data_IF_849626891556
#
_entry.id   IF_849626891556
#
_cell.length_a   1.000
_cell.length_b   1.000
_cell.length_c   1.000
_cell.angle_alpha   90.00
_cell.angle_beta   90.00
_cell.angle_gamma   90.00
#
_symmetry.space_group_name_H-M   'P 1'
#
loop_
_entity.id
_entity.type
_entity.pdbx_description
1 polymer ?
#
# COMPACT_ATOMS: atom_id res chain seq x y z
N UNK A 1 -9.20 27.90 -56.50
CA UNK A 1 -8.28 28.12 -55.34
C UNK A 1 -7.22 27.14 -55.57
N UNK A 2 -6.08 27.51 -56.75
CA UNK A 2 -5.10 26.72 -57.09
C UNK A 2 -4.18 26.62 -55.93
N UNK A 3 -4.22 24.93 -55.37
CA UNK A 3 -3.02 24.85 -54.42
C UNK A 3 -1.70 24.36 -54.87
N UNK A 4 -0.83 25.18 -54.65
CA UNK A 4 0.73 24.88 -55.47
C UNK A 4 1.10 23.76 -54.82
N UNK A 5 1.76 22.70 -55.81
CA UNK A 5 2.40 21.30 -55.15
C UNK A 5 3.35 21.54 -53.76
N UNK A 6 3.95 22.83 -53.70
CA UNK A 6 4.57 23.05 -52.20
C UNK A 6 3.69 23.77 -51.03
N UNK A 7 2.49 24.11 -51.42
CA UNK A 7 1.54 24.32 -50.23
C UNK A 7 0.78 22.77 -49.90
N UNK A 8 0.89 21.56 -51.03
CA UNK A 8 0.53 20.50 -50.18
C UNK A 8 1.25 19.60 -49.75
N UNK A 9 2.70 19.82 -50.44
CA UNK A 9 3.78 19.05 -49.60
C UNK A 9 3.86 19.69 -47.80
N UNK A 10 3.47 20.96 -47.77
CA UNK A 10 3.55 21.65 -46.23
C UNK A 10 2.48 20.94 -45.97
N UNK A 11 1.44 20.87 -45.96
CA UNK A 11 -0.07 20.50 -45.30
C UNK A 11 0.08 18.71 -45.10
N UNK A 12 0.70 17.94 -46.08
CA UNK A 12 0.87 16.60 -45.86
C UNK A 12 2.09 16.61 -44.43
N UNK A 13 3.63 16.69 -44.59
CA UNK A 13 4.00 17.35 -43.43
C UNK A 13 3.44 17.67 -42.51
N UNK A 14 3.06 18.58 -42.13
CA UNK A 14 2.24 18.92 -40.93
C UNK A 14 1.44 18.09 -40.31
N UNK A 15 0.59 17.36 -41.20
CA UNK A 15 -0.59 16.24 -40.83
C UNK A 15 0.16 14.84 -40.55
N UNK A 16 1.26 14.68 -40.90
CA UNK A 16 1.99 13.61 -40.20
C UNK A 16 2.58 14.39 -38.62
N UNK A 17 3.39 15.24 -39.17
CA UNK A 17 3.56 15.52 -37.90
C UNK A 17 2.52 15.79 -36.26
N UNK A 18 1.44 15.72 -36.62
CA UNK A 18 0.33 15.92 -35.62
C UNK A 18 -0.60 14.61 -35.36
N UNK A 19 0.06 13.50 -36.66
CA UNK A 19 -0.18 12.40 -36.36
C UNK A 19 0.70 11.42 -35.19
N UNK A 20 1.97 11.56 -35.70
CA UNK A 20 3.27 11.13 -34.66
C UNK A 20 2.93 11.96 -32.95
N UNK A 21 2.87 13.13 -32.87
CA UNK A 21 2.84 13.62 -31.61
C UNK A 21 1.66 12.81 -31.12
N UNK A 22 0.25 12.72 -31.47
CA UNK A 22 -0.64 12.46 -31.22
C UNK A 22 -0.48 10.50 -30.83
N UNK A 23 -0.41 10.07 -31.44
CA UNK A 23 0.23 8.73 -31.35
C UNK A 23 1.27 8.45 -29.60
N UNK A 24 2.53 9.61 -29.93
CA UNK A 24 2.90 9.47 -28.86
C UNK A 24 2.59 10.05 -27.33
N UNK A 25 1.53 10.61 -27.54
CA UNK A 25 0.82 11.12 -26.15
C UNK A 25 -0.14 10.15 -26.00
N UNK A 26 -0.93 8.94 -26.82
CA UNK A 26 -1.51 8.10 -26.67
C UNK A 26 -0.42 7.17 -26.12
N UNK A 27 0.04 6.91 -26.37
CA UNK A 27 1.39 5.73 -26.19
C UNK A 27 1.50 6.05 -24.49
N UNK A 28 1.85 6.91 -24.32
CA UNK A 28 2.35 7.79 -22.66
C UNK A 28 0.86 7.70 -22.19
N UNK A 29 -0.28 8.02 -22.41
CA UNK A 29 -1.28 8.10 -21.55
C UNK A 29 -2.09 6.77 -21.30
N UNK A 30 -1.62 5.71 -22.04
CA UNK A 30 -1.89 4.28 -22.43
C UNK A 30 -0.91 3.66 -21.21
N UNK A 31 0.35 3.98 -21.14
CA UNK A 31 1.17 3.39 -19.98
C UNK A 31 1.02 3.69 -18.96
N UNK A 32 0.59 5.30 -18.93
CA UNK A 32 0.23 5.79 -17.63
C UNK A 32 -0.96 5.55 -16.83
N UNK A 33 -2.05 4.76 -18.16
CA UNK A 33 -3.09 4.39 -17.60
C UNK A 33 -3.01 3.06 -17.02
N UNK A 34 -1.94 2.00 -18.09
CA UNK A 34 -1.65 0.80 -17.13
C UNK A 34 -0.96 1.09 -16.24
N UNK A 35 0.04 1.67 -15.84
CA UNK A 35 0.37 1.57 -14.21
C UNK A 35 -0.47 2.29 -13.30
N UNK A 36 -1.50 2.87 -13.44
CA UNK A 36 -3.09 3.58 -12.70
C UNK A 36 -4.05 2.06 -12.32
N UNK A 37 -4.54 1.44 -13.25
CA UNK A 37 -4.50 0.26 -13.46
C UNK A 37 -4.49 -1.11 -12.61
N UNK A 38 -3.05 -1.14 -12.87
CA UNK A 38 -2.36 -1.88 -11.38
C UNK A 38 -2.86 -1.59 -9.82
N UNK A 39 -3.93 -1.00 -9.54
CA UNK A 39 -4.00 -1.13 -8.62
C UNK A 39 -3.76 -2.05 -7.52
N UNK A 40 -2.37 -1.79 -7.04
CA UNK A 40 -1.18 -2.80 -6.03
C UNK A 40 -2.49 -3.53 -5.11
N UNK A 41 -2.85 -3.94 -5.50
CA UNK A 41 -3.56 -5.43 -4.84
C UNK A 41 -2.60 -5.81 -3.45
N UNK A 42 -2.48 -5.09 -2.33
CA UNK A 42 -2.04 -5.51 -1.37
C UNK A 42 -1.64 -6.94 -0.87
N UNK A 43 -1.08 -7.31 -1.00
CA UNK A 43 -0.99 -9.21 -0.48
C UNK A 43 -1.67 -9.04 0.58
N UNK A 44 -1.82 -8.20 1.42
CA UNK A 44 -2.33 -8.62 3.10
C UNK A 44 -3.29 -7.76 3.29
N UNK A 45 -4.60 -8.15 3.86
CA UNK A 45 -5.78 -7.64 4.26
C UNK A 45 -5.76 -7.27 6.19
N UNK A 46 -6.61 -6.43 6.36
CA UNK A 46 -6.83 -6.15 7.61
C UNK A 46 -7.77 -5.84 8.16
N UNK A 47 -8.17 -6.62 9.38
CA UNK A 47 -9.09 -6.66 10.00
C UNK A 47 -9.51 -6.05 11.00
N UNK A 48 -9.84 -5.43 11.98
CA UNK A 48 -10.32 -4.57 13.32
C UNK A 48 -11.27 -4.99 14.11
N UNK A 49 -10.86 -5.87 15.53
CA UNK A 49 -11.59 -6.03 16.26
C UNK A 49 -12.04 -4.56 17.35
N UNK A 50 -12.98 -4.22 17.23
CA UNK A 50 -13.08 -3.14 17.62
C UNK A 50 -13.85 -3.26 19.40
N UNK A 51 -13.80 -4.33 20.05
CA UNK A 51 -14.28 -5.30 21.40
C UNK A 51 -13.18 -5.52 22.20
N UNK A 52 -12.09 -6.02 20.99
CA UNK A 52 -10.75 -6.78 21.89
C UNK A 52 -9.42 -5.78 21.71
N UNK A 53 -9.75 -4.46 20.78
CA UNK A 53 -8.85 -3.53 20.25
C UNK A 53 -8.00 -4.50 19.51
N UNK A 54 -8.16 -5.83 18.84
CA UNK A 54 -6.94 -6.97 17.63
C UNK A 54 -7.01 -6.65 16.85
N UNK A 55 -5.75 -5.71 15.95
CA UNK A 55 -5.85 -6.19 14.06
C UNK A 55 -5.26 -7.08 14.14
N UNK A 56 -5.71 -7.62 13.04
CA UNK A 56 -5.19 -8.86 12.33
C UNK A 56 -4.79 -8.73 11.21
N UNK A 57 -3.71 -9.29 10.45
CA UNK A 57 -3.36 -9.44 9.06
C UNK A 57 -3.77 -11.03 8.75
N UNK A 58 -4.18 -10.96 7.33
CA UNK A 58 -4.42 -12.35 6.56
C UNK A 58 -4.05 -11.81 5.36
N UNK A 59 -3.06 -13.11 4.89
CA UNK A 59 -2.00 -12.79 3.76
C UNK A 59 -3.54 -13.09 2.68
N UNK A 60 -3.51 -12.59 1.45
CA UNK A 60 -4.28 -12.90 0.41
C UNK A 60 -3.79 -14.43 -0.04
N UNK A 61 -4.64 -14.97 -1.13
CA UNK A 61 -4.76 -16.19 -1.79
C UNK A 61 -3.42 -16.02 -2.60
N UNK A 62 -2.50 -17.17 -2.56
CA UNK A 62 -1.02 -17.33 -3.41
C UNK A 62 0.18 -16.50 -2.36
N UNK A 63 -0.56 -15.89 -1.18
CA UNK A 63 0.85 -15.57 -0.84
C UNK A 63 0.86 -15.91 0.84
N UNK A 64 2.09 -16.10 1.74
CA UNK A 64 2.24 -16.41 2.94
C UNK A 64 3.12 -15.62 3.51
N UNK A 65 3.73 -15.11 4.84
CA UNK A 65 3.94 -14.65 5.77
C UNK A 65 5.75 -15.53 5.84
N UNK A 66 6.48 -14.69 5.01
CA UNK A 66 8.10 -14.71 5.07
C UNK A 66 8.86 -14.56 6.53
N UNK A 67 8.59 -12.97 6.52
CA UNK A 67 9.15 -12.66 8.01
C UNK A 67 7.67 -11.44 8.44
N UNK A 68 8.49 -11.81 10.22
CA UNK A 68 7.45 -10.50 10.53
C UNK A 68 8.50 -9.58 11.69
N UNK A 69 8.53 -8.59 11.31
CA UNK A 69 9.40 -7.79 12.27
C UNK A 69 8.69 -6.74 12.96
N UNK A 70 8.63 -6.20 13.97
CA UNK A 70 8.40 -4.83 14.69
C UNK A 70 9.68 -3.87 14.69
N UNK A 71 9.15 -2.63 15.23
CA UNK A 71 10.11 -1.25 14.96
C UNK A 71 10.55 -1.32 16.30
N UNK A 72 9.79 -1.83 17.59
CA UNK A 72 9.72 -1.43 18.98
C UNK A 72 10.47 -2.90 19.80
N UNK A 73 11.27 -2.70 19.78
CA UNK A 73 12.55 -4.42 20.45
C UNK A 73 11.88 -4.42 21.45
N UNK A 74 10.66 -3.76 22.36
CA UNK A 74 10.00 -4.21 23.66
C UNK A 74 8.64 -5.06 23.35
N UNK A 75 8.30 -4.80 22.35
CA UNK A 75 7.20 -5.28 21.74
C UNK A 75 7.40 -6.70 21.10
N UNK A 76 6.90 -8.22 21.74
CA UNK A 76 6.74 -9.29 21.21
C UNK A 76 6.79 -9.02 19.78
N UNK A 77 7.33 -10.08 18.88
CA UNK A 77 7.16 -10.21 17.17
C UNK A 77 5.72 -11.18 17.89
N UNK A 78 4.47 -10.81 16.93
CA UNK A 78 3.13 -11.73 16.17
C UNK A 78 3.75 -13.08 16.02
N UNK A 79 3.33 -13.69 16.95
CA UNK A 79 3.35 -14.98 16.17
C UNK A 79 1.98 -15.18 14.81
N UNK A 80 2.45 -16.23 14.55
CA UNK A 80 1.84 -16.75 12.70
C UNK A 80 1.25 -17.40 13.58
N UNK A 81 -0.38 -17.71 13.30
CA UNK A 81 -1.62 -18.85 13.48
C UNK A 81 -1.55 -19.54 12.33
N UNK A 82 -1.13 -20.66 12.12
CA UNK A 82 -1.13 -21.85 11.11
C UNK A 82 -2.56 -21.90 10.59
N UNK A 83 -3.54 -21.52 11.59
CA UNK A 83 -5.31 -22.30 11.89
C UNK A 83 -5.26 -21.26 10.45
N UNK A 84 -5.70 -20.25 11.34
CA UNK A 84 -6.51 -19.02 10.34
C UNK A 84 -5.54 -18.12 9.48
N UNK A 85 -3.86 -18.96 9.16
CA UNK A 85 -3.45 -18.12 8.14
C UNK A 85 -3.02 -16.88 8.97
N UNK A 86 -2.91 -16.36 9.50
CA UNK A 86 -3.17 -14.20 10.31
C UNK A 86 -1.99 -14.65 11.31
N UNK A 87 -1.78 -13.12 11.09
CA UNK A 87 -0.97 -12.68 12.52
C UNK A 87 -1.37 -11.19 13.33
N UNK A 88 -1.73 -11.62 14.41
CA UNK A 88 -2.41 -10.64 15.33
C UNK A 88 -1.97 -10.05 16.30
N UNK A 89 -2.05 -8.45 16.59
CA UNK A 89 -1.95 -7.73 17.38
C UNK A 89 -2.48 -7.32 18.28
N UNK A 90 -2.74 -7.28 19.65
CA UNK A 90 -3.19 -6.62 21.04
C UNK A 90 -2.94 -4.58 20.95
N UNK A 91 -3.66 -4.48 20.49
CA UNK A 91 -3.15 -2.67 20.60
C UNK A 91 -3.22 -2.42 21.72
N UNK A 92 -4.68 -2.77 22.16
CA UNK A 92 -4.59 -2.52 23.41
C UNK A 92 -2.92 -2.47 24.99
N UNK A 93 -2.99 -3.92 24.58
CA UNK A 93 -1.44 -4.53 25.22
C UNK A 93 -0.30 -3.30 24.76
N UNK A 94 0.32 -2.78 23.36
CA UNK A 94 0.63 -1.99 22.96
C UNK A 94 0.80 -0.66 23.72
N UNK A 95 -0.48 -0.29 23.27
CA UNK A 95 -0.56 0.99 23.89
C UNK A 95 -0.36 1.17 25.50
N UNK A 96 -0.99 0.67 26.37
CA UNK A 96 -0.90 0.44 27.47
C UNK A 96 0.63 0.22 27.92
N UNK A 97 1.18 -0.74 27.47
CA UNK A 97 2.99 -0.62 27.84
C UNK A 97 3.74 0.31 27.11
N UNK A 98 3.53 1.09 26.00
CA UNK A 98 4.07 1.89 25.58
C UNK A 98 4.02 3.63 26.29
N UNK A 99 2.68 3.75 26.90
CA UNK A 99 1.93 4.57 27.77
C UNK A 99 3.28 5.76 28.55
N UNK A 100 4.01 4.99 28.91
CA UNK A 100 4.96 5.06 29.93
C UNK A 100 6.35 5.80 29.15
N UNK A 101 6.89 4.93 27.92
CA UNK A 101 7.85 5.53 26.60
C UNK A 101 7.81 6.39 25.89
N UNK A 102 6.28 7.10 25.65
CA UNK A 102 6.18 7.91 24.75
C UNK A 102 5.94 7.53 23.35
N UNK A 103 6.02 6.19 22.74
CA UNK A 103 5.79 5.69 21.82
C UNK A 103 4.42 6.00 21.18
N UNK A 104 4.59 6.49 20.23
CA UNK A 104 2.64 6.81 19.74
C UNK A 104 2.95 5.94 18.77
N UNK A 105 3.71 5.02 17.76
CA UNK A 105 2.93 4.34 16.95
C UNK A 105 3.75 2.83 16.84
N UNK A 106 3.10 1.79 16.38
CA UNK A 106 3.62 0.74 16.22
C UNK A 106 3.79 0.50 15.06
N UNK A 107 5.33 0.01 14.36
CA UNK A 107 5.55 -0.41 12.99
C UNK A 107 5.92 -1.88 12.81
N UNK A 108 5.04 -2.45 11.79
CA UNK A 108 5.27 -3.86 11.65
C UNK A 108 5.78 -4.06 10.28
N UNK A 109 6.65 -4.63 10.12
CA UNK A 109 6.76 -5.10 8.46
C UNK A 109 6.93 -6.61 8.18
N UNK A 110 6.37 -6.34 6.89
CA UNK A 110 6.10 -8.21 7.04
C UNK A 110 6.87 -8.39 5.38
N UNK A 111 7.53 -9.53 5.34
CA UNK A 111 7.92 -9.82 4.51
C UNK A 111 6.84 -10.93 3.50
N UNK A 112 6.45 -10.89 2.57
CA UNK A 112 5.58 -11.85 1.96
C UNK A 112 6.28 -12.91 1.26
N UNK A 113 5.68 -14.00 0.60
CA UNK A 113 6.39 -14.40 -0.50
C UNK A 113 5.14 -14.62 -1.21
N UNK A 114 4.95 -15.10 -2.94
CA UNK A 114 4.04 -15.51 -3.55
C UNK A 114 4.11 -16.77 -3.79
N UNK A 115 3.38 -18.53 -3.68
CA UNK A 115 3.42 -19.50 -4.06
C UNK A 115 3.61 -19.68 -5.52
N UNK A 116 3.40 -18.33 -6.36
CA UNK A 116 3.83 -18.53 -7.88
C UNK A 116 4.63 -18.12 -8.40
N UNK A 117 5.89 -17.68 -7.56
CA UNK A 117 6.91 -16.86 -8.30
C UNK A 117 7.79 -16.73 -6.95
N UNK A 118 9.17 -16.58 -7.30
CA UNK A 118 10.03 -16.10 -5.80
C UNK A 118 10.51 -15.28 -5.17
N UNK A 119 9.36 -13.86 -5.83
CA UNK A 119 9.16 -12.67 -5.51
C UNK A 119 8.74 -12.59 -4.23
N UNK A 120 9.73 -11.85 -3.01
CA UNK A 120 9.29 -11.75 -1.77
C UNK A 120 8.85 -10.26 -2.01
N UNK A 121 7.67 -9.44 -1.39
CA UNK A 121 6.97 -8.51 -1.08
C UNK A 121 7.27 -8.04 0.39
N UNK A 122 7.59 -6.87 0.56
CA UNK A 122 8.25 -6.23 1.48
C UNK A 122 6.77 -4.83 2.10
N UNK A 123 5.99 -5.08 3.10
CA UNK A 123 5.12 -4.28 3.28
C UNK A 123 5.38 -3.80 4.77
N UNK A 124 5.34 -2.51 5.00
CA UNK A 124 5.28 -2.01 6.21
C UNK A 124 4.01 -0.85 6.93
N UNK A 125 3.58 -1.34 7.62
CA UNK A 125 2.44 -0.50 8.49
C UNK A 125 2.94 -0.03 9.95
N UNK A 126 2.52 1.47 9.96
CA UNK A 126 2.42 1.98 11.31
C UNK A 126 1.12 2.21 11.58
N UNK A 127 1.27 1.49 12.71
CA UNK A 127 -0.54 1.71 13.41
C UNK A 127 0.11 3.03 14.69
N UNK A 128 -1.37 3.98 14.55
CA UNK A 128 -1.21 4.81 15.96
C UNK A 128 -2.79 4.88 16.43
N UNK A 129 -2.84 5.84 17.37
CA UNK A 129 -3.95 5.93 17.97
C UNK A 129 -4.12 7.53 18.02
N UNK A 130 -4.90 7.52 17.26
CA UNK A 130 -5.69 9.04 17.39
C UNK A 130 -6.78 9.38 18.09
N UNK A 131 -6.63 10.33 19.00
CA UNK A 131 -7.43 11.08 20.19
C UNK A 131 -8.38 11.66 19.74
N UNK A 132 -7.70 12.54 18.09
CA UNK A 132 -9.38 13.53 18.19
C UNK A 132 -10.20 12.68 17.25
N UNK A 133 -9.59 11.57 16.59
CA UNK A 133 -10.59 10.73 15.76
C UNK A 133 -11.27 9.78 16.43
N UNK A 134 -10.62 9.38 17.99
CA UNK A 134 -10.91 8.16 18.58
C UNK A 134 -10.87 6.78 17.56
N UNK A 135 -10.02 6.78 16.80
CA UNK A 135 -9.74 5.98 16.32
C UNK A 135 -8.28 5.18 15.64
N UNK A 136 -7.94 3.96 15.25
CA UNK A 136 -6.94 3.69 15.17
C UNK A 136 -6.29 3.76 13.85
N UNK A 137 -5.33 4.74 13.36
CA UNK A 137 -4.84 5.01 12.23
C UNK A 137 -3.70 4.29 12.16
N UNK A 138 -4.14 3.43 10.21
CA UNK A 138 -3.05 2.57 10.11
C UNK A 138 -2.66 2.82 8.60
N UNK A 139 -0.99 3.42 8.22
CA UNK A 139 -0.60 3.79 7.42
C UNK A 139 0.64 3.05 7.06
N UNK A 140 0.35 2.34 5.83
CA UNK A 140 0.14 1.42 4.99
C UNK A 140 1.40 1.70 3.73
N UNK A 141 2.79 1.10 3.88
CA UNK A 141 3.93 2.06 2.61
C UNK A 141 3.91 0.51 1.94
N UNK A 142 3.29 0.29 0.95
CA UNK A 142 3.52 -1.11 0.15
C UNK A 142 5.15 -1.17 -0.45
N UNK A 143 6.73 -0.61 -0.58
CA UNK A 143 6.94 -0.06 -0.82
C UNK A 143 7.92 -0.80 0.64
N UNK A 144 7.27 -0.85 1.76
CA UNK A 144 8.22 -1.83 2.51
C UNK A 144 9.04 -0.26 3.45
N UNK A 145 8.74 0.64 2.58
CA UNK A 145 9.79 2.33 4.02
C UNK A 145 8.34 3.37 3.67
N UNK A 146 8.93 3.65 4.96
CA UNK A 146 8.03 5.00 5.11
C UNK A 146 9.14 6.31 4.14
N UNK A 147 10.42 6.31 4.08
CA UNK A 147 10.71 6.91 3.31
C UNK A 147 10.31 7.27 1.84
N UNK A 148 10.07 6.24 1.51
CA UNK A 148 8.75 6.44 -0.18
C UNK A 148 7.32 6.06 -0.04
N UNK A 149 7.07 7.26 0.39
CA UNK A 149 5.27 6.89 0.23
C UNK A 149 4.44 6.84 -0.78
N UNK A 150 5.40 6.31 -1.72
CA UNK A 150 4.78 6.18 -3.28
C UNK A 150 3.91 4.73 -3.31
N UNK A 151 2.21 5.51 -3.39
CA UNK A 151 1.25 4.61 -3.48
C UNK A 151 0.98 3.63 -1.86
N UNK A 152 1.32 5.23 -0.80
CA UNK A 152 0.79 4.76 0.28
C UNK A 152 -0.52 4.79 0.54
N UNK A 153 -1.31 4.51 1.71
CA UNK A 153 -2.67 4.19 1.83
C UNK A 153 -3.22 4.41 3.23
N UNK A 154 -4.10 5.37 3.85
CA UNK A 154 -3.99 4.75 5.24
C UNK A 154 -5.56 4.66 5.66
N UNK A 155 -6.04 3.41 6.62
CA UNK A 155 -6.76 3.06 6.67
C UNK A 155 -7.36 3.69 8.16
N UNK A 156 -8.30 3.55 8.56
CA UNK A 156 -8.71 4.38 10.01
C UNK A 156 -9.98 3.30 10.65
N UNK A 157 -10.10 2.92 11.44
CA UNK A 157 -10.91 2.12 12.28
C UNK A 157 -11.19 2.76 13.72
N UNK A 158 -12.39 3.13 13.78
CA UNK A 158 -12.91 3.50 15.12
C UNK A 158 -13.14 3.33 15.99
N UNK A 159 -12.89 3.66 17.14
CA UNK A 159 -13.16 2.86 18.58
C UNK A 159 -14.43 2.82 19.10
N UNK A 160 -15.06 1.85 20.09
CA UNK A 160 -15.93 1.83 20.28
C UNK A 160 -16.29 2.77 21.54
N UNK A 161 -16.98 3.69 21.91
CA UNK A 161 -17.18 4.77 23.06
C UNK A 161 -17.35 4.15 23.84
N UNK A 162 -16.23 3.91 24.74
CA UNK A 162 -16.92 3.52 26.18
C UNK A 162 -18.09 3.98 27.08
#
# INVERSE_FOLDING_TARGET
MNITRKHLGVLVAFLVGVAVVCSIILAVAHHAQGKAEEEAILPLSLQFDPSTEKLTFVPADGFYFHSITVNNGKFPVPSYDQTTRSVSVSLREFFAENAETGSSYLGLYFGLHSNDTEDCRYLQYCISQSREKQAIVVDIYPSGDVADPTGSMTEEFPLEEA
#
